data_IF_094813521009
#
_entry.id   IF_094813521009
#
_cell.length_a   1.000
_cell.length_b   1.000
_cell.length_c   1.000
_cell.angle_alpha   90.00
_cell.angle_beta   90.00
_cell.angle_gamma   90.00
#
_symmetry.space_group_name_H-M   'P 1'
#
loop_
_entity.id
_entity.type
_entity.pdbx_description
1 polymer ?
#
# COMPACT_ATOMS: atom_id res chain seq x y z
N UNK A 1 -37.90 61.67 -30.32
CA UNK A 1 -36.81 62.09 -29.67
C UNK A 1 -35.71 61.49 -29.09
N UNK A 2 -34.41 61.08 -30.31
CA UNK A 2 -33.05 61.75 -29.93
C UNK A 2 -32.30 61.31 -29.14
N UNK A 3 -32.38 60.15 -29.58
CA UNK A 3 -29.93 59.82 -29.43
C UNK A 3 -29.68 59.73 -27.78
N UNK A 4 -28.32 59.29 -28.27
CA UNK A 4 -27.82 58.17 -28.22
C UNK A 4 -26.60 57.19 -27.27
N UNK A 5 -26.12 56.35 -27.71
CA UNK A 5 -24.63 55.70 -27.01
C UNK A 5 -23.47 56.16 -27.18
N UNK A 6 -22.75 55.84 -26.50
CA UNK A 6 -21.66 55.02 -26.59
C UNK A 6 -21.00 54.62 -25.49
N UNK A 7 -20.69 53.28 -25.51
CA UNK A 7 -19.49 52.86 -25.88
C UNK A 7 -17.98 52.28 -24.39
N UNK A 8 -17.88 51.36 -23.97
CA UNK A 8 -16.74 51.20 -22.91
C UNK A 8 -16.41 49.76 -23.00
N UNK A 9 -15.53 49.51 -24.47
CA UNK A 9 -14.22 49.00 -24.21
C UNK A 9 -13.82 47.85 -23.86
N UNK A 10 -13.47 46.76 -24.64
CA UNK A 10 -12.86 45.39 -24.81
C UNK A 10 -11.89 45.43 -23.52
N UNK A 11 -11.63 45.08 -22.35
CA UNK A 11 -10.29 44.29 -22.04
C UNK A 11 -10.60 42.38 -21.85
N UNK A 12 -10.39 41.69 -22.89
CA UNK A 12 -10.44 40.39 -22.55
C UNK A 12 -8.83 40.22 -21.98
N UNK A 13 -8.96 39.43 -20.51
CA UNK A 13 -7.56 39.30 -20.06
C UNK A 13 -7.24 37.77 -20.58
N UNK A 14 -6.75 37.39 -22.06
CA UNK A 14 -6.03 36.50 -21.83
C UNK A 14 -4.93 35.95 -21.35
N UNK A 15 -5.35 35.07 -20.10
CA UNK A 15 -4.30 34.09 -19.06
C UNK A 15 -3.48 33.25 -19.91
N UNK A 16 -2.73 33.29 -20.12
CA UNK A 16 -1.28 32.92 -20.74
C UNK A 16 -1.39 31.68 -19.36
N UNK A 17 -1.57 30.37 -19.49
CA UNK A 17 -1.16 29.17 -19.09
C UNK A 17 0.12 28.92 -19.66
N UNK A 18 1.41 29.38 -18.68
CA UNK A 18 2.62 29.04 -19.07
C UNK A 18 2.50 27.20 -18.58
N UNK A 19 2.71 26.56 -19.67
CA UNK A 19 2.91 25.16 -19.59
C UNK A 19 3.98 25.13 -19.03
N UNK A 20 4.54 24.95 -18.03
CA UNK A 20 5.86 24.47 -17.82
C UNK A 20 6.05 23.19 -18.02
N UNK A 21 7.24 22.89 -18.19
CA UNK A 21 7.48 21.48 -18.17
C UNK A 21 8.18 20.77 -16.97
N UNK A 22 7.12 19.92 -16.44
CA UNK A 22 7.51 19.70 -15.37
C UNK A 22 9.38 18.63 -15.42
N UNK A 23 10.03 18.86 -14.59
CA UNK A 23 11.19 17.79 -14.26
C UNK A 23 10.83 15.98 -14.34
N UNK A 24 11.45 15.46 -15.37
CA UNK A 24 11.22 14.11 -15.59
C UNK A 24 12.13 13.62 -14.36
N UNK A 25 11.17 12.83 -13.16
CA UNK A 25 11.98 12.41 -12.15
C UNK A 25 12.79 11.27 -12.78
N UNK A 26 14.28 11.45 -12.37
CA UNK A 26 15.33 10.52 -12.95
C UNK A 26 15.21 9.06 -12.10
N UNK A 27 14.87 8.32 -12.96
CA UNK A 27 14.66 7.24 -12.85
C UNK A 27 15.78 6.48 -11.97
N UNK A 28 16.06 6.62 -11.18
CA UNK A 28 17.07 6.43 -10.06
C UNK A 28 16.89 4.52 -10.54
N UNK A 29 18.44 3.55 -11.09
CA UNK A 29 18.49 2.75 -11.64
C UNK A 29 18.39 1.88 -10.78
N UNK A 30 17.73 1.35 -9.89
CA UNK A 30 17.95 0.26 -8.49
C UNK A 30 17.77 -1.31 -9.50
N UNK A 31 19.02 -1.62 -8.94
CA UNK A 31 19.61 -3.20 -9.16
C UNK A 31 17.37 -3.70 -9.49
N UNK A 32 17.60 -4.38 -9.89
CA UNK A 32 16.04 -4.59 -10.32
C UNK A 32 14.97 -5.39 -8.70
N UNK A 33 14.18 -5.65 -8.79
CA UNK A 33 13.39 -5.59 -7.31
C UNK A 33 13.99 -7.59 -7.31
N UNK A 34 14.22 -8.00 -6.20
CA UNK A 34 14.39 -9.33 -6.01
C UNK A 34 13.55 -10.40 -7.06
N UNK A 35 13.48 -11.67 -6.92
CA UNK A 35 12.58 -12.29 -8.08
C UNK A 35 11.74 -13.03 -7.08
N UNK A 36 11.71 -12.80 -5.65
CA UNK A 36 10.84 -12.94 -4.84
C UNK A 36 9.86 -11.75 -3.92
N UNK A 37 10.03 -10.52 -5.17
CA UNK A 37 9.53 -9.68 -4.48
C UNK A 37 8.13 -8.89 -4.35
N UNK A 38 7.26 -9.87 -5.33
CA UNK A 38 6.16 -9.71 -5.79
C UNK A 38 5.83 -11.09 -4.19
N UNK A 39 6.15 -11.78 -3.55
CA UNK A 39 5.84 -12.62 -2.63
C UNK A 39 5.80 -12.25 -1.39
N UNK A 40 7.08 -10.81 -1.21
CA UNK A 40 7.24 -10.02 -0.07
C UNK A 40 6.04 -9.26 -0.02
N UNK A 41 5.68 -8.59 -1.30
CA UNK A 41 4.38 -7.43 -1.22
C UNK A 41 3.09 -8.29 -0.97
N UNK A 42 3.06 -9.55 -1.15
CA UNK A 42 1.39 -10.71 -0.68
C UNK A 42 1.78 -10.57 0.43
N UNK A 43 2.91 -10.83 1.22
CA UNK A 43 2.96 -11.46 2.40
C UNK A 43 2.81 -10.03 3.41
N UNK A 44 3.32 -9.22 3.00
CA UNK A 44 3.06 -7.78 3.78
C UNK A 44 1.52 -7.43 4.27
N UNK A 45 0.84 -7.70 2.71
CA UNK A 45 -0.64 -7.19 2.58
C UNK A 45 -1.81 -8.55 3.46
N UNK A 46 -1.04 -9.65 3.88
CA UNK A 46 -1.43 -11.02 4.45
C UNK A 46 -1.13 -10.18 5.82
N UNK A 47 0.15 -9.82 6.28
CA UNK A 47 0.18 -9.52 7.66
C UNK A 47 -1.02 -8.38 8.21
N UNK A 48 -1.00 -7.70 7.46
CA UNK A 48 -1.78 -6.60 7.38
C UNK A 48 -3.48 -6.80 7.67
N UNK A 49 -4.10 -7.56 7.29
CA UNK A 49 -5.18 -8.50 6.93
C UNK A 49 -5.04 -9.04 8.36
N UNK A 50 -4.28 -9.94 8.64
CA UNK A 50 -4.28 -10.71 10.14
C UNK A 50 -4.16 -9.57 11.46
N UNK A 51 -3.64 -8.41 10.97
CA UNK A 51 -3.51 -7.57 12.24
C UNK A 51 -4.78 -7.15 12.01
N UNK A 52 -5.60 -6.85 11.45
CA UNK A 52 -7.09 -6.56 11.23
C UNK A 52 -7.76 -7.77 12.12
N UNK A 53 -8.05 -9.08 11.23
CA UNK A 53 -9.44 -9.90 12.04
C UNK A 53 -8.67 -10.53 12.41
N UNK A 54 -7.48 -10.99 13.67
CA UNK A 54 -7.10 -11.85 14.30
C UNK A 54 -7.80 -11.40 15.69
N UNK A 55 -7.50 -9.99 16.02
CA UNK A 55 -8.42 -8.91 17.32
C UNK A 55 -9.37 -8.77 17.30
N UNK A 56 -10.16 -8.82 15.91
CA UNK A 56 -11.92 -8.54 15.77
C UNK A 56 -12.91 -9.90 15.96
N UNK A 57 -12.05 -11.03 16.16
CA UNK A 57 -12.51 -12.45 16.39
C UNK A 57 -11.64 -12.75 17.79
N UNK A 58 -11.17 -11.86 18.69
CA UNK A 58 -11.03 -12.38 20.15
C UNK A 58 -9.45 -12.96 20.16
N UNK A 59 -8.69 -13.21 19.46
CA UNK A 59 -7.23 -13.39 19.26
C UNK A 59 -6.62 -12.43 19.76
N UNK A 60 -6.06 -12.97 21.50
CA UNK A 60 -5.30 -11.46 22.19
C UNK A 60 -3.52 -11.95 21.61
N UNK A 61 -3.24 -11.14 20.38
CA UNK A 61 -2.23 -11.03 20.30
C UNK A 61 -1.49 -9.47 19.65
N UNK A 62 -1.83 -8.86 20.23
CA UNK A 62 -1.55 -6.89 20.41
C UNK A 62 -0.61 -6.76 19.70
N UNK A 63 0.31 -7.71 19.46
CA UNK A 63 1.55 -6.94 18.44
C UNK A 63 1.73 -7.55 17.49
N UNK A 64 1.64 -9.12 17.62
CA UNK A 64 2.24 -10.47 16.63
C UNK A 64 2.41 -10.06 15.74
N UNK A 65 1.60 -9.59 14.51
CA UNK A 65 1.24 -9.01 12.97
C UNK A 65 1.92 -8.10 12.97
N UNK A 66 2.13 -6.87 13.52
CA UNK A 66 3.04 -5.77 13.57
C UNK A 66 5.05 -6.38 13.70
N UNK A 67 4.85 -7.16 14.48
CA UNK A 67 6.55 -7.21 15.14
C UNK A 67 6.77 -8.73 13.76
N UNK A 68 5.89 -8.94 13.23
CA UNK A 68 6.22 -10.10 12.02
C UNK A 68 6.69 -9.24 10.63
N UNK A 69 5.48 -8.62 10.65
CA UNK A 69 5.77 -7.29 9.47
C UNK A 69 7.21 -6.23 9.27
N UNK A 70 7.81 -5.78 11.02
CA UNK A 70 8.78 -5.37 11.02
C UNK A 70 9.96 -6.10 11.16
N UNK A 71 9.86 -7.43 11.42
CA UNK A 71 10.78 -8.72 11.08
C UNK A 71 11.27 -8.81 9.66
N UNK A 72 9.94 -8.48 9.24
CA UNK A 72 10.26 -8.80 7.20
C UNK A 72 11.36 -7.73 6.92
N UNK A 73 10.65 -6.11 7.52
CA UNK A 73 11.83 -5.12 7.24
C UNK A 73 12.86 -5.12 8.07
N UNK A 74 13.32 -5.75 8.42
CA UNK A 74 14.41 -5.60 9.15
C UNK A 74 15.20 -6.91 8.72
N UNK A 75 15.01 -7.48 7.89
CA UNK A 75 15.54 -8.98 7.56
C UNK A 75 16.04 -8.10 5.88
N UNK A 76 15.17 -7.59 5.24
CA UNK A 76 14.78 -7.52 4.05
C UNK A 76 15.75 -6.14 3.72
N UNK A 77 15.86 -5.45 5.00
CA UNK A 77 16.47 -4.00 4.38
C UNK A 77 16.02 -2.87 3.69
N UNK A 78 14.77 -2.79 2.97
CA UNK A 78 14.34 -2.00 1.97
C UNK A 78 14.77 -0.49 2.19
N UNK A 79 15.23 0.44 1.21
CA UNK A 79 15.56 1.63 1.32
C UNK A 79 14.62 2.55 0.37
N UNK A 80 14.67 3.45 0.63
CA UNK A 80 13.82 4.69 -0.04
C UNK A 80 12.10 4.08 -0.53
N UNK A 81 11.63 3.98 -1.99
CA UNK A 81 10.27 3.50 -2.48
C UNK A 81 10.06 1.54 -1.91
N UNK A 82 11.02 1.07 -1.90
CA UNK A 82 10.58 -0.25 -1.60
C UNK A 82 10.25 -0.41 -0.31
N UNK A 83 10.51 0.42 1.18
CA UNK A 83 10.38 0.22 1.89
C UNK A 83 8.49 0.76 2.24
N UNK A 84 8.27 1.79 1.34
CA UNK A 84 7.25 2.68 1.32
C UNK A 84 6.39 1.62 1.02
N UNK A 85 6.61 0.68 -0.14
CA UNK A 85 5.60 -0.28 -0.91
C UNK A 85 4.98 -1.98 0.12
N UNK A 86 6.47 -2.16 0.49
CA UNK A 86 5.86 -3.02 1.61
C UNK A 86 4.89 -2.41 2.65
N UNK A 87 5.50 -1.39 2.65
CA UNK A 87 4.20 -0.78 4.03
C UNK A 87 2.93 -0.68 3.93
N UNK A 88 3.06 -0.02 2.65
CA UNK A 88 1.79 0.32 1.75
C UNK A 88 1.21 -1.17 2.04
N UNK A 89 1.05 -2.08 1.13
CA UNK A 89 0.90 -3.51 1.01
C UNK A 89 0.51 -3.81 2.30
N UNK A 90 0.89 -3.58 3.50
CA UNK A 90 0.15 -4.12 4.84
C UNK A 90 -0.95 -3.21 5.29
N UNK A 91 -0.87 -1.88 5.10
CA UNK A 91 -1.61 -1.16 5.39
C UNK A 91 -2.82 -1.55 4.45
N UNK A 92 -2.59 -1.81 2.95
CA UNK A 92 -3.98 -2.14 2.49
C UNK A 92 -4.70 -3.59 2.64
N UNK A 93 -3.82 -4.13 3.26
CA UNK A 93 -4.52 -5.46 3.75
C UNK A 93 -5.04 -5.02 4.88
N UNK A 94 -4.98 -4.30 5.69
CA UNK A 94 -5.08 -3.74 7.17
C UNK A 94 -6.41 -3.44 6.78
N UNK A 95 -6.65 -2.47 5.78
CA UNK A 95 -7.79 -1.61 5.25
C UNK A 95 -8.84 -1.92 4.54
N UNK A 96 -8.35 -3.69 3.85
CA UNK A 96 -9.87 -4.14 2.83
C UNK A 96 -10.65 -4.76 3.66
N UNK A 97 -10.11 -5.44 4.79
CA UNK A 97 -10.77 -5.65 6.05
C UNK A 97 -11.58 -5.34 6.95
N UNK A 98 -10.79 -4.17 7.20
CA UNK A 98 -11.74 -2.86 8.14
C UNK A 98 -12.90 -2.54 7.32
N UNK A 99 -12.80 -2.20 6.01
CA UNK A 99 -13.68 -1.79 5.57
C UNK A 99 -15.15 -2.31 5.34
N UNK A 100 -14.87 -3.55 5.24
CA UNK A 100 -16.14 -4.92 5.76
C UNK A 100 -16.58 -5.23 6.77
N UNK A 101 -15.44 -5.66 7.61
CA UNK A 101 -16.21 -6.36 8.90
C UNK A 101 -16.31 -5.13 10.00
N UNK A 102 -17.16 -4.91 10.89
CA UNK A 102 -16.70 -4.69 11.96
C UNK A 102 -17.40 -5.58 13.53
N UNK A 103 -17.47 -6.69 12.97
CA UNK A 103 -17.49 -7.53 14.16
C UNK A 103 -17.30 -8.74 13.76
N UNK A 104 -16.74 -9.84 14.40
CA UNK A 104 -16.13 -11.37 14.00
C UNK A 104 -17.56 -12.09 13.28
N UNK A 105 -17.51 -12.73 11.94
CA UNK A 105 -18.23 -13.24 11.61
C UNK A 105 -17.59 -14.52 11.16
N UNK A 106 -18.20 -15.70 10.49
CA UNK A 106 -18.11 -17.22 10.42
C UNK A 106 -17.08 -16.44 9.28
N UNK A 107 -17.37 -15.73 8.12
CA UNK A 107 -16.54 -15.58 7.19
C UNK A 107 -15.23 -14.77 7.16
N UNK A 108 -14.95 -13.91 7.87
CA UNK A 108 -13.90 -12.89 8.73
C UNK A 108 -13.30 -14.17 9.71
N UNK A 109 -13.58 -15.18 10.33
CA UNK A 109 -12.74 -16.23 11.09
C UNK A 109 -12.18 -16.94 9.82
N UNK A 110 -12.83 -17.25 9.01
CA UNK A 110 -12.27 -18.00 7.68
C UNK A 110 -11.49 -17.56 6.91
N UNK A 111 -11.31 -16.63 7.31
CA UNK A 111 -10.58 -15.39 6.05
C UNK A 111 -9.08 -15.51 7.11
N UNK A 112 -9.26 -15.08 8.05
CA UNK A 112 -8.44 -15.18 9.04
C UNK A 112 -7.49 -16.37 8.94
N UNK A 113 -8.14 -17.47 8.66
CA UNK A 113 -7.45 -19.11 9.65
C UNK A 113 -6.55 -19.21 7.79
N UNK A 114 -7.40 -18.52 6.79
CA UNK A 114 -6.71 -18.95 5.59
C UNK A 114 -5.72 -18.31 5.45
N UNK A 115 -5.78 -17.04 5.89
CA UNK A 115 -4.26 -16.27 5.93
C UNK A 115 -3.15 -16.54 6.72
N UNK A 116 -3.40 -17.46 8.13
CA UNK A 116 -2.63 -18.22 8.73
C UNK A 116 -2.03 -18.68 7.50
N UNK A 117 -2.73 -19.93 7.11
CA UNK A 117 -2.05 -20.56 6.14
C UNK A 117 -0.32 -20.60 4.86
N UNK A 118 -1.76 -19.21 4.48
CA UNK A 118 -1.05 -19.12 3.17
C UNK A 118 -0.08 -17.61 3.52
N UNK A 119 -0.16 -17.24 4.13
CA UNK A 119 1.40 -16.48 5.00
C UNK A 119 2.32 -17.26 5.28
N UNK A 120 1.83 -18.66 6.35
CA UNK A 120 3.15 -19.32 6.67
C UNK A 120 3.34 -20.42 5.93
N UNK A 121 2.66 -20.83 4.38
CA UNK A 121 3.34 -21.37 3.42
C UNK A 121 4.15 -20.15 2.47
N UNK A 122 3.82 -18.96 2.41
CA UNK A 122 4.21 -17.75 1.36
C UNK A 122 5.91 -17.93 2.30
N UNK A 123 5.98 -17.15 3.14
CA UNK A 123 7.33 -17.29 4.37
C UNK A 123 8.36 -18.38 4.23
N UNK A 124 7.15 -19.35 4.17
CA UNK A 124 8.45 -20.70 4.08
C UNK A 124 9.35 -21.27 2.21
N UNK A 125 8.45 -21.01 1.66
CA UNK A 125 8.27 -20.54 0.41
C UNK A 125 9.60 -19.82 -0.24
N UNK A 126 9.51 -18.57 0.44
CA UNK A 126 10.21 -17.49 -0.42
C UNK A 126 12.02 -17.56 0.94
N UNK A 127 11.93 -18.67 1.73
CA UNK A 127 13.28 -18.68 2.90
C UNK A 127 14.20 -19.92 2.25
N UNK A 128 12.66 -21.21 1.91
CA UNK A 128 13.43 -22.27 0.90
C UNK A 128 14.06 -22.38 -0.36
N UNK A 129 13.41 -21.12 -1.02
CA UNK A 129 13.98 -20.91 -2.29
C UNK A 129 14.98 -19.74 -2.34
N UNK A 130 15.14 -19.06 -1.24
CA UNK A 130 15.88 -17.61 -1.67
C UNK A 130 17.25 -17.64 -0.05
N UNK A 131 16.52 -18.59 0.90
CA UNK A 131 17.40 -18.02 2.16
C UNK A 131 18.67 -18.58 2.00
N UNK A 132 19.20 -19.42 1.13
CA UNK A 132 20.61 -19.61 1.29
C UNK A 132 21.68 -18.81 0.62
N UNK A 133 22.17 -17.93 1.38
CA UNK A 133 23.18 -16.94 1.07
C UNK A 133 23.93 -16.30 2.33
#
# INVERSE_FOLDING_TARGET
>A
MRRPAPGSLLLALLACFTFAPLPAAAQATQGGAPPYEADLMHLAEILGALHYLRPLCGAAETARWRDEMQGLLDVEAPSGDRRGQLTAAFNNGYESYRQVYRTCTPSAELASQRYLETGAKLARDVATRYGSN
#
